data_IF_225107254718
#
_entry.id   IF_225107254718
#
_cell.length_a   1.000
_cell.length_b   1.000
_cell.length_c   1.000
_cell.angle_alpha   90.00
_cell.angle_beta   90.00
_cell.angle_gamma   90.00
#
_symmetry.space_group_name_H-M   'P 1'
#
loop_
_entity.id
_entity.type
_entity.pdbx_description
1 polymer ?
#
# COMPACT_ATOMS: atom_id res chain seq x y z
N UNK A 1 18.43 -10.29 -14.29
CA UNK A 1 17.39 -9.71 -15.51
C UNK A 1 16.02 -9.41 -14.33
N UNK A 2 15.60 -8.28 -14.32
CA UNK A 2 14.66 -7.81 -13.38
C UNK A 2 12.86 -8.61 -13.92
N UNK A 3 12.13 -9.05 -12.75
CA UNK A 3 10.70 -9.79 -13.44
C UNK A 3 9.86 -8.52 -13.57
N UNK A 4 8.78 -8.82 -14.89
CA UNK A 4 7.96 -8.03 -15.56
C UNK A 4 7.03 -7.47 -13.94
N UNK A 5 7.07 -6.52 -13.45
CA UNK A 5 6.10 -5.68 -12.55
C UNK A 5 4.54 -6.01 -12.75
N UNK A 6 3.65 -6.25 -11.61
CA UNK A 6 2.14 -6.37 -11.84
C UNK A 6 2.14 -4.66 -11.81
N UNK A 7 0.75 -4.24 -12.61
CA UNK A 7 -0.10 -2.94 -12.29
C UNK A 7 -0.17 -2.74 -10.98
N UNK A 8 -0.93 -4.03 -10.15
CA UNK A 8 -1.21 -3.56 -8.81
C UNK A 8 -0.44 -2.91 -7.66
N UNK A 9 1.07 -3.36 -8.33
CA UNK A 9 2.00 -2.66 -7.35
C UNK A 9 2.23 -0.88 -8.15
N UNK A 10 1.94 -0.69 -8.86
CA UNK A 10 1.92 0.54 -9.57
C UNK A 10 0.81 1.48 -9.42
N UNK A 11 -0.03 1.16 -8.70
CA UNK A 11 -1.34 1.60 -8.26
C UNK A 11 -1.43 2.70 -7.27
N UNK A 12 -1.66 3.79 -7.42
CA UNK A 12 -1.85 5.01 -6.70
C UNK A 12 -2.78 4.92 -5.24
N UNK A 13 -2.28 4.39 -4.43
CA UNK A 13 -3.70 5.11 -3.63
C UNK A 13 -3.87 6.08 -2.46
N UNK A 14 -4.66 6.47 -2.79
CA UNK A 14 -5.35 7.56 -2.67
C UNK A 14 -5.52 8.01 -0.85
N UNK A 15 -4.64 8.78 -0.26
CA UNK A 15 -4.78 9.38 1.42
C UNK A 15 -5.99 9.73 1.67
N UNK A 16 -7.00 9.44 2.31
CA UNK A 16 -8.25 9.86 2.87
C UNK A 16 -7.24 11.64 3.61
N UNK A 17 -8.28 12.57 2.93
CA UNK A 17 -8.57 13.97 3.56
C UNK A 17 -8.18 13.78 5.25
N UNK A 18 -7.92 15.15 5.51
CA UNK A 18 -7.41 15.05 7.55
C UNK A 18 -9.45 15.21 7.76
N UNK A 19 -9.83 14.80 9.03
CA UNK A 19 -11.18 15.11 9.10
C UNK A 19 -11.53 16.75 9.02
N UNK A 20 -12.72 16.91 8.56
CA UNK A 20 -13.30 18.67 8.68
C UNK A 20 -13.45 18.86 10.14
N UNK A 21 -13.21 18.05 11.45
CA UNK A 21 -13.30 18.37 12.20
C UNK A 21 -13.36 17.12 13.12
N UNK A 22 -13.65 17.86 14.44
CA UNK A 22 -12.85 17.02 16.01
C UNK A 22 -14.22 16.16 16.31
N UNK A 23 -15.24 15.72 15.88
CA UNK A 23 -16.57 15.23 16.94
C UNK A 23 -15.78 14.17 16.73
N UNK A 24 -15.99 13.33 18.01
CA UNK A 24 -15.69 11.94 18.15
C UNK A 24 -16.22 10.82 16.69
N UNK A 25 -17.36 11.15 16.37
CA UNK A 25 -17.89 10.67 15.33
C UNK A 25 -16.98 10.73 13.92
N UNK A 26 -16.69 12.10 13.84
CA UNK A 26 -15.70 12.19 12.66
C UNK A 26 -14.53 11.41 12.30
N UNK A 27 -13.92 11.62 13.85
CA UNK A 27 -12.65 11.31 14.10
C UNK A 27 -12.62 9.28 13.71
N UNK A 28 -13.72 9.15 14.73
CA UNK A 28 -14.28 7.52 14.30
C UNK A 28 -14.09 7.09 12.77
N UNK A 29 -14.84 7.68 12.10
CA UNK A 29 -15.15 7.58 10.57
C UNK A 29 -13.66 7.27 9.84
N UNK A 30 -13.03 8.43 10.31
CA UNK A 30 -11.31 9.15 9.76
C UNK A 30 -10.42 7.69 9.85
N UNK A 31 -10.56 7.21 11.18
CA UNK A 31 -9.47 6.44 11.61
C UNK A 31 -9.78 4.93 10.87
N UNK A 32 -11.27 4.53 10.59
CA UNK A 32 -11.76 3.36 9.89
C UNK A 32 -10.85 3.47 8.22
N UNK A 33 -11.36 4.87 7.89
CA UNK A 33 -10.64 4.87 6.34
C UNK A 33 -9.35 5.12 6.24
N UNK A 34 -9.17 5.46 7.00
CA UNK A 34 -7.35 6.00 7.48
C UNK A 34 -6.56 4.48 7.69
N UNK A 35 -7.12 3.52 8.50
CA UNK A 35 -6.44 2.30 8.77
C UNK A 35 -6.97 1.54 7.46
N UNK A 36 -7.76 1.43 7.04
CA UNK A 36 -8.25 0.80 5.25
C UNK A 36 -7.27 1.09 4.41
N UNK A 37 -6.46 2.38 4.14
CA UNK A 37 -5.76 3.23 3.47
C UNK A 37 -4.30 2.68 3.81
N UNK A 38 -3.79 2.68 4.92
CA UNK A 38 -2.91 1.99 5.65
C UNK A 38 -2.68 0.64 5.20
N UNK A 39 -3.50 -0.70 5.07
CA UNK A 39 -3.44 -1.66 5.35
C UNK A 39 -3.20 -1.46 3.23
N UNK A 40 -3.35 -1.17 2.36
CA UNK A 40 -3.09 -0.82 1.24
C UNK A 40 -1.69 -0.93 0.98
N UNK A 41 -1.58 0.61 0.89
CA UNK A 41 -0.20 0.47 1.30
C UNK A 41 1.15 -1.15 1.72
N UNK A 42 0.42 -1.00 2.93
CA UNK A 42 1.53 -2.39 3.30
C UNK A 42 1.42 -3.13 2.55
N UNK A 43 0.27 -4.07 1.80
CA UNK A 43 0.11 -4.80 1.00
C UNK A 43 0.93 -4.61 -0.44
N UNK A 44 0.83 -3.36 -0.74
CA UNK A 44 1.96 -2.82 -2.00
C UNK A 44 3.24 -2.59 -1.95
N UNK A 45 3.57 -2.75 -0.25
CA UNK A 45 4.96 -2.79 -0.14
C UNK A 45 5.79 -4.07 0.07
N UNK A 46 4.63 -4.82 0.63
CA UNK A 46 4.99 -6.32 0.81
C UNK A 46 5.62 -6.44 -1.09
N UNK A 47 4.42 -6.30 -1.67
CA UNK A 47 4.52 -7.06 -3.12
C UNK A 47 5.81 -6.74 -4.03
N UNK A 48 5.97 -5.25 -3.37
CA UNK A 48 7.26 -4.72 -3.81
C UNK A 48 8.83 -5.51 -3.68
N UNK A 49 8.51 -5.86 -2.13
CA UNK A 49 9.40 -6.84 -1.75
C UNK A 49 9.59 -8.20 -2.40
N UNK A 50 8.57 -8.61 -2.20
CA UNK A 50 8.77 -10.15 -2.92
C UNK A 50 9.10 -9.90 -4.26
N UNK A 51 8.46 -9.54 -5.32
CA UNK A 51 9.27 -9.02 -6.72
C UNK A 51 10.76 -8.97 -6.55
N UNK A 52 11.13 -8.18 -5.67
CA UNK A 52 12.60 -8.00 -5.91
C UNK A 52 13.23 -9.27 -5.66
N UNK A 53 12.67 -9.81 -4.43
CA UNK A 53 13.38 -11.32 -3.73
C UNK A 53 13.47 -12.48 -5.25
N UNK A 54 12.15 -11.88 -5.87
CA UNK A 54 11.83 -13.23 -6.68
C UNK A 54 13.16 -12.87 -8.45
N UNK A 55 13.07 -11.64 -8.68
CA UNK A 55 14.29 -11.20 -9.24
C UNK A 55 15.69 -11.44 -8.45
N UNK A 56 16.04 -11.05 -7.79
CA UNK A 56 17.12 -11.50 -7.37
C UNK A 56 17.84 -13.17 -6.81
N UNK A 57 17.00 -14.02 -6.53
CA UNK A 57 16.88 -15.42 -7.12
C UNK A 57 17.02 -15.81 -8.44
N UNK A 58 16.45 -15.30 -9.89
CA UNK A 58 16.47 -15.39 -10.95
C UNK A 58 17.96 -15.08 -11.55
N UNK A 59 18.63 -14.40 -10.74
CA UNK A 59 20.52 -13.69 -11.42
C UNK A 59 21.20 -14.32 -10.22
N UNK A 60 20.80 -15.47 -9.41
CA UNK A 60 21.74 -16.23 -8.63
C UNK A 60 21.63 -17.66 -9.38
N UNK A 61 20.73 -18.26 -10.59
CA UNK A 61 21.06 -19.01 -11.08
C UNK A 61 21.45 -19.09 -12.69
#
# INVERSE_FOLDING_TARGET
MLPPVSSELLVTHERPERPTGGSPEQLLNHAVRYGAYCQRIDWQVKGWQEWYQTGKQKEQK
#
